data_IF_131045579001
#
_entry.id   IF_131045579001
#
_cell.length_a   1.000
_cell.length_b   1.000
_cell.length_c   1.000
_cell.angle_alpha   90.00
_cell.angle_beta   90.00
_cell.angle_gamma   90.00
#
_symmetry.space_group_name_H-M   'P 1'
#
loop_
_entity.id
_entity.type
_entity.pdbx_description
1 polymer ?
2 non-polymer ?
3 non-polymer ?
4 non-polymer ?
5 water ?
#
# COMPACT_ATOMS: atom_id res chain seq x y z
N UNK A 2 15.33 -15.15 -14.71
CA UNK A 2 14.87 -15.33 -13.33
C UNK A 2 13.56 -16.12 -13.26
N UNK A 3 12.80 -16.14 -14.36
CA UNK A 3 11.47 -16.76 -14.37
C UNK A 3 11.15 -17.57 -15.61
N UNK A 4 10.15 -18.42 -15.52
CA UNK A 4 9.70 -19.13 -16.69
C UNK A 4 8.35 -19.72 -16.36
N UNK A 5 7.59 -20.02 -17.40
CA UNK A 5 6.26 -20.55 -17.21
C UNK A 5 6.36 -21.82 -16.39
N UNK A 6 5.39 -22.02 -15.49
CA UNK A 6 5.36 -23.20 -14.66
C UNK A 6 6.12 -23.05 -13.35
N UNK A 7 6.91 -21.98 -13.21
CA UNK A 7 7.63 -21.76 -11.94
C UNK A 7 6.67 -21.52 -10.77
N UNK A 8 7.05 -22.02 -9.59
CA UNK A 8 6.35 -21.67 -8.36
C UNK A 8 7.16 -20.64 -7.54
N UNK A 9 6.48 -19.66 -6.96
CA UNK A 9 7.14 -18.68 -6.14
C UNK A 9 6.31 -18.37 -4.88
N UNK A 10 6.96 -17.76 -3.88
CA UNK A 10 6.21 -17.29 -2.74
C UNK A 10 5.70 -15.89 -3.04
N UNK A 11 4.38 -15.72 -3.10
CA UNK A 11 3.81 -14.40 -3.31
C UNK A 11 3.27 -13.81 -2.01
N UNK A 12 3.80 -12.63 -1.61
CA UNK A 12 3.38 -11.89 -0.40
C UNK A 12 2.17 -11.03 -0.70
N UNK A 13 1.02 -11.48 -0.23
CA UNK A 13 -0.23 -10.78 -0.46
C UNK A 13 -0.48 -9.76 0.60
N UNK A 14 0.16 -8.60 0.47
CA UNK A 14 -0.12 -7.49 1.36
C UNK A 14 -1.57 -6.99 1.29
N UNK A 15 -2.13 -6.73 2.47
CA UNK A 15 -3.42 -6.08 2.62
C UNK A 15 -3.57 -5.58 4.04
N UNK A 16 -4.69 -4.91 4.34
CA UNK A 16 -4.88 -4.35 5.69
C UNK A 16 -5.26 -5.45 6.68
N UNK A 17 -4.79 -5.30 7.91
CA UNK A 17 -5.25 -6.17 8.98
C UNK A 17 -5.56 -5.27 10.17
N UNK A 18 -6.50 -5.72 11.00
CA UNK A 18 -6.92 -4.94 12.13
C UNK A 18 -6.68 -5.80 13.36
N UNK A 19 -6.13 -5.20 14.42
CA UNK A 19 -5.99 -5.86 15.73
C UNK A 19 -7.33 -5.86 16.48
N UNK A 20 -8.03 -6.99 16.49
CA UNK A 20 -9.36 -7.05 17.13
C UNK A 20 -9.34 -7.45 18.59
N UNK A 21 -8.25 -8.08 19.01
CA UNK A 21 -8.07 -8.48 20.40
C UNK A 21 -6.59 -8.70 20.63
N UNK A 22 -6.16 -8.39 21.85
CA UNK A 22 -4.87 -8.80 22.36
C UNK A 22 -5.10 -9.69 23.60
N UNK A 23 -4.92 -10.99 23.42
CA UNK A 23 -5.12 -11.95 24.50
C UNK A 23 -3.83 -12.07 25.30
N UNK A 24 -3.97 -12.16 26.62
CA UNK A 24 -2.79 -12.21 27.48
C UNK A 24 -2.63 -13.59 28.11
N UNK A 25 -1.40 -14.09 28.06
CA UNK A 25 -1.06 -15.35 28.68
C UNK A 25 0.12 -15.17 29.63
N UNK A 26 0.23 -16.08 30.60
CA UNK A 26 1.34 -16.09 31.55
C UNK A 26 2.43 -17.04 31.05
N UNK A 27 3.56 -16.50 30.59
CA UNK A 27 4.61 -17.34 30.00
C UNK A 27 6.00 -17.11 30.59
N UNK A 28 6.57 -18.18 31.14
CA UNK A 28 7.89 -18.14 31.76
C UNK A 28 7.89 -17.13 32.92
N UNK A 29 6.77 -17.07 33.63
CA UNK A 29 6.59 -16.12 34.72
C UNK A 29 6.11 -14.74 34.28
N UNK A 30 6.38 -14.38 33.02
CA UNK A 30 6.02 -13.07 32.50
C UNK A 30 4.66 -13.04 31.77
N UNK A 31 4.17 -11.83 31.51
CA UNK A 31 2.93 -11.65 30.76
C UNK A 31 3.23 -11.34 29.30
N UNK A 32 2.79 -12.22 28.42
CA UNK A 32 3.04 -12.05 27.00
C UNK A 32 1.78 -12.03 26.16
N UNK A 33 1.68 -11.01 25.32
CA UNK A 33 0.49 -10.75 24.54
C UNK A 33 0.44 -11.49 23.20
N UNK A 34 -0.78 -11.82 22.78
CA UNK A 34 -1.02 -12.40 21.46
C UNK A 34 -2.00 -11.55 20.71
N UNK A 35 -1.71 -11.30 19.45
CA UNK A 35 -2.63 -10.49 18.63
C UNK A 35 -3.67 -11.39 17.96
N UNK A 36 -4.91 -10.91 17.88
CA UNK A 36 -5.96 -11.54 17.07
C UNK A 36 -6.26 -10.61 15.88
N UNK A 37 -5.79 -10.99 14.69
CA UNK A 37 -5.89 -10.11 13.55
C UNK A 37 -7.05 -10.44 12.61
N UNK A 38 -7.80 -9.41 12.23
CA UNK A 38 -8.82 -9.53 11.21
C UNK A 38 -8.16 -9.26 9.87
N UNK A 39 -8.24 -10.24 8.98
CA UNK A 39 -7.54 -10.20 7.70
C UNK A 39 -8.50 -10.53 6.57
N UNK A 40 -8.27 -9.98 5.39
CA UNK A 40 -9.12 -10.29 4.24
C UNK A 40 -10.62 -10.02 4.49
N UNK A 41 -10.92 -8.92 5.16
CA UNK A 41 -12.25 -8.32 5.17
C UNK A 41 -13.43 -8.84 6.02
N UNK A 42 -13.31 -9.80 6.94
CA UNK A 42 -12.21 -10.68 7.22
C UNK A 42 -12.74 -12.11 7.11
N UNK A 43 -12.25 -12.82 6.11
CA UNK A 43 -12.51 -14.24 5.95
C UNK A 43 -11.44 -15.00 6.70
N UNK A 44 -10.46 -14.26 7.20
CA UNK A 44 -9.31 -14.83 7.87
C UNK A 44 -9.11 -14.21 9.24
N UNK A 45 -8.86 -15.06 10.23
CA UNK A 45 -8.38 -14.58 11.51
C UNK A 45 -6.98 -15.14 11.68
N UNK A 46 -6.02 -14.27 11.96
CA UNK A 46 -4.68 -14.73 12.27
C UNK A 46 -4.35 -14.38 13.71
N UNK A 47 -3.89 -15.39 14.44
CA UNK A 47 -3.44 -15.21 15.80
C UNK A 47 -1.92 -15.45 15.87
N UNK A 48 -1.21 -14.53 16.50
CA UNK A 48 0.27 -14.48 16.43
C UNK A 48 0.83 -13.82 17.69
N UNK A 49 1.97 -14.33 18.22
CA UNK A 49 2.65 -13.68 19.36
C UNK A 49 3.03 -12.25 19.05
N UNK A 50 2.76 -11.34 19.97
CA UNK A 50 3.01 -9.92 19.75
C UNK A 50 4.50 -9.53 19.69
N UNK A 51 5.38 -10.34 20.27
CA UNK A 51 6.81 -10.01 20.19
C UNK A 51 7.38 -10.50 18.87
N UNK A 52 6.68 -11.45 18.25
CA UNK A 52 7.07 -12.05 16.98
C UNK A 52 6.32 -11.40 15.81
N UNK A 53 5.78 -10.21 16.07
CA UNK A 53 4.99 -9.50 15.06
C UNK A 53 5.74 -8.26 14.58
N UNK A 54 6.02 -8.26 13.29
CA UNK A 54 6.70 -7.16 12.65
C UNK A 54 5.79 -6.76 11.49
N UNK A 55 4.68 -6.12 11.84
CA UNK A 55 3.75 -5.59 10.85
C UNK A 55 3.78 -4.09 10.96
N UNK A 56 4.01 -3.44 9.83
CA UNK A 56 4.04 -1.99 9.76
C UNK A 56 2.67 -1.38 10.09
N UNK A 57 2.64 -0.45 11.03
CA UNK A 57 1.40 0.21 11.38
C UNK A 57 0.97 1.29 10.39
N UNK A 58 -0.33 1.58 10.35
CA UNK A 58 -0.88 2.60 9.46
C UNK A 58 -1.89 3.41 10.29
N UNK A 59 -1.96 4.72 10.06
CA UNK A 59 -2.77 5.60 10.90
C UNK A 59 -4.27 5.28 10.98
N UNK A 60 -4.84 5.53 12.16
CA UNK A 60 -6.24 5.22 12.46
C UNK A 60 -7.19 5.93 11.50
N UNK A 61 -6.86 7.18 11.18
CA UNK A 61 -7.68 8.03 10.31
C UNK A 61 -7.86 7.42 8.90
N UNK A 62 -6.91 6.57 8.52
CA UNK A 62 -6.97 5.76 7.30
C UNK A 62 -7.73 4.45 7.55
N UNK A 63 -7.31 3.73 8.58
CA UNK A 63 -8.05 2.56 9.03
C UNK A 63 -7.97 1.38 8.09
N UNK A 64 -8.59 0.27 8.46
CA UNK A 64 -8.51 -0.95 7.66
C UNK A 64 -9.17 -0.82 6.25
N UNK A 65 -10.35 -0.22 6.16
CA UNK A 65 -10.98 -0.04 4.85
C UNK A 65 -10.22 0.93 3.96
N UNK A 66 -9.79 2.04 4.55
CA UNK A 66 -8.93 3.00 3.88
C UNK A 66 -7.68 2.35 3.31
N UNK A 67 -6.97 1.56 4.14
CA UNK A 67 -5.76 0.89 3.70
C UNK A 67 -6.06 -0.06 2.56
N UNK A 68 -7.05 -0.93 2.73
CA UNK A 68 -7.42 -1.84 1.65
C UNK A 68 -7.84 -1.07 0.40
N UNK A 69 -8.48 0.08 0.59
CA UNK A 69 -8.84 0.95 -0.53
C UNK A 69 -7.61 1.48 -1.25
N UNK A 70 -6.60 1.92 -0.48
CA UNK A 70 -5.35 2.36 -1.08
C UNK A 70 -4.75 1.25 -1.94
N UNK A 71 -4.71 0.03 -1.43
CA UNK A 71 -4.20 -1.09 -2.24
C UNK A 71 -4.99 -1.34 -3.51
N UNK A 72 -6.29 -1.15 -3.43
CA UNK A 72 -7.12 -1.46 -4.56
C UNK A 72 -6.86 -0.45 -5.70
N UNK A 73 -6.71 0.82 -5.32
CA UNK A 73 -6.36 1.89 -6.23
C UNK A 73 -5.01 1.63 -6.92
N UNK A 74 -4.02 1.21 -6.13
CA UNK A 74 -2.67 1.06 -6.68
C UNK A 74 -2.63 -0.11 -7.66
N UNK A 75 -3.51 -1.09 -7.46
CA UNK A 75 -3.43 -2.35 -8.20
C UNK A 75 -4.48 -2.43 -9.33
N UNK A 76 -5.30 -1.38 -9.45
CA UNK A 76 -6.32 -1.31 -10.51
C UNK A 76 -5.63 -1.53 -11.86
N UNK A 77 -6.17 -2.49 -12.65
CA UNK A 77 -5.54 -2.99 -13.88
C UNK A 77 -5.80 -2.13 -15.11
N UNK A 78 -6.95 -1.46 -15.16
CA UNK A 78 -7.36 -0.79 -16.39
C UNK A 78 -7.66 0.65 -16.05
N UNK A 79 -6.63 1.49 -16.10
CA UNK A 79 -6.78 2.89 -15.73
C UNK A 79 -6.92 3.76 -16.97
N UNK A 80 -7.40 4.98 -16.79
CA UNK A 80 -7.38 5.92 -17.88
C UNK A 80 -6.59 7.13 -17.43
N UNK A 81 -5.58 7.52 -18.20
CA UNK A 81 -4.87 8.78 -17.94
C UNK A 81 -4.76 9.60 -19.23
N UNK A 82 -4.97 10.93 -19.11
CA UNK A 82 -4.84 11.87 -20.25
C UNK A 82 -3.59 11.58 -21.09
N UNK A 83 -3.77 11.59 -22.41
CA UNK A 83 -2.69 11.24 -23.32
C UNK A 83 -1.65 12.38 -23.44
N UNK A 84 -2.12 13.62 -23.36
CA UNK A 84 -1.21 14.76 -23.46
C UNK A 84 -0.57 15.22 -22.13
N UNK A 85 0.71 15.57 -22.19
CA UNK A 85 1.50 15.83 -20.99
C UNK A 85 0.86 16.89 -20.05
N UNK A 86 0.49 18.03 -20.62
CA UNK A 86 -0.12 19.11 -19.85
C UNK A 86 -1.41 18.66 -19.16
N UNK A 87 -2.29 18.01 -19.93
CA UNK A 87 -3.56 17.50 -19.40
C UNK A 87 -3.22 16.56 -18.22
N UNK A 88 -2.31 15.64 -18.48
CA UNK A 88 -1.96 14.64 -17.50
C UNK A 88 -1.37 15.31 -16.26
N UNK A 89 -0.41 16.23 -16.48
CA UNK A 89 0.26 16.92 -15.38
C UNK A 89 -0.71 17.77 -14.56
N UNK A 90 -1.67 18.41 -15.22
CA UNK A 90 -2.61 19.29 -14.52
C UNK A 90 -3.51 18.47 -13.63
N UNK A 91 -4.03 17.38 -14.17
CA UNK A 91 -5.00 16.58 -13.40
C UNK A 91 -4.29 15.96 -12.19
N UNK A 92 -3.08 15.44 -12.39
CA UNK A 92 -2.29 14.98 -11.23
C UNK A 92 -1.99 16.06 -10.20
N UNK A 93 -1.69 17.26 -10.64
CA UNK A 93 -1.32 18.31 -9.70
C UNK A 93 -2.49 18.59 -8.77
N UNK A 94 -3.71 18.53 -9.31
CA UNK A 94 -4.90 18.79 -8.52
C UNK A 94 -5.11 17.68 -7.49
N UNK A 95 -4.99 16.45 -7.95
CA UNK A 95 -5.12 15.26 -7.10
C UNK A 95 -4.22 15.33 -5.84
N UNK A 96 -2.96 15.69 -6.06
CA UNK A 96 -2.00 15.85 -4.95
C UNK A 96 -2.43 16.93 -3.98
N UNK A 97 -3.15 17.93 -4.47
CA UNK A 97 -3.73 18.98 -3.62
C UNK A 97 -5.11 18.63 -3.07
N UNK A 98 -5.68 17.51 -3.54
CA UNK A 98 -7.09 17.18 -3.28
C UNK A 98 -7.42 16.90 -1.82
N UNK A 99 -6.41 16.50 -1.04
CA UNK A 99 -6.65 15.98 0.30
C UNK A 99 -7.31 14.60 0.36
N UNK A 100 -7.53 13.98 -0.80
CA UNK A 100 -8.05 12.60 -0.85
C UNK A 100 -6.88 11.66 -1.14
N UNK A 101 -6.48 10.87 -0.13
CA UNK A 101 -5.34 9.98 -0.28
C UNK A 101 -5.54 8.97 -1.42
N UNK A 102 -6.79 8.65 -1.75
CA UNK A 102 -7.00 7.75 -2.88
C UNK A 102 -6.55 8.42 -4.16
N UNK A 103 -6.80 9.73 -4.26
CA UNK A 103 -6.34 10.53 -5.41
C UNK A 103 -4.82 10.53 -5.50
N UNK A 104 -4.15 10.66 -4.35
CA UNK A 104 -2.69 10.65 -4.32
C UNK A 104 -2.15 9.29 -4.82
N UNK A 105 -2.90 8.24 -4.53
CA UNK A 105 -2.48 6.89 -4.89
C UNK A 105 -2.71 6.64 -6.38
N UNK A 106 -3.63 7.40 -6.99
CA UNK A 106 -3.77 7.30 -8.44
C UNK A 106 -2.51 7.88 -9.10
N UNK A 107 -2.01 8.97 -8.52
CA UNK A 107 -0.83 9.64 -9.06
C UNK A 107 0.41 8.78 -8.89
N UNK A 108 0.60 8.26 -7.69
CA UNK A 108 1.73 7.33 -7.43
C UNK A 108 1.70 6.13 -8.39
N UNK A 109 0.53 5.50 -8.53
CA UNK A 109 0.36 4.36 -9.46
C UNK A 109 0.62 4.71 -10.95
N UNK A 110 -0.09 5.69 -11.49
CA UNK A 110 0.11 6.07 -12.90
C UNK A 110 1.55 6.40 -13.26
N UNK A 111 2.19 7.19 -12.42
CA UNK A 111 3.57 7.60 -12.70
C UNK A 111 4.62 6.49 -12.52
N UNK A 112 4.48 5.64 -11.49
CA UNK A 112 5.34 4.45 -11.38
C UNK A 112 5.26 3.58 -12.63
N UNK A 113 4.09 3.49 -13.24
CA UNK A 113 3.87 2.53 -14.32
C UNK A 113 4.43 3.12 -15.58
N UNK A 114 4.25 4.42 -15.76
CA UNK A 114 4.84 5.12 -16.89
C UNK A 114 6.38 5.09 -16.78
N UNK A 115 6.91 5.20 -15.57
CA UNK A 115 8.36 5.11 -15.42
C UNK A 115 8.91 3.79 -15.97
N UNK A 116 8.20 2.69 -15.74
CA UNK A 116 8.63 1.36 -16.16
C UNK A 116 8.48 1.16 -17.66
N UNK A 117 7.50 1.85 -18.26
CA UNK A 117 7.18 1.64 -19.69
C UNK A 117 7.62 2.70 -20.74
N UNK A 118 7.26 3.97 -20.54
CA UNK A 118 7.71 5.03 -21.42
C UNK A 118 8.89 5.83 -20.84
N UNK A 119 9.09 5.76 -19.52
CA UNK A 119 9.99 6.67 -18.82
C UNK A 119 9.31 7.99 -18.45
N UNK A 120 9.92 8.72 -17.51
CA UNK A 120 9.34 9.98 -17.00
C UNK A 120 10.03 11.28 -17.47
N UNK A 121 9.25 12.34 -17.69
CA UNK A 121 9.85 13.67 -17.86
C UNK A 121 10.39 14.16 -16.51
N UNK A 122 11.26 15.16 -16.54
CA UNK A 122 11.84 15.66 -15.29
C UNK A 122 10.76 16.08 -14.27
N UNK A 123 9.72 16.80 -14.71
CA UNK A 123 8.69 17.26 -13.82
C UNK A 123 7.88 16.09 -13.29
N UNK A 124 7.72 15.09 -14.15
CA UNK A 124 6.94 13.92 -13.79
C UNK A 124 7.69 13.09 -12.77
N UNK A 125 9.01 13.03 -12.93
CA UNK A 125 9.88 12.36 -11.96
C UNK A 125 9.74 13.02 -10.60
N UNK A 126 9.78 14.35 -10.57
CA UNK A 126 9.69 15.08 -9.31
C UNK A 126 8.32 14.93 -8.65
N UNK A 127 7.29 14.85 -9.48
CA UNK A 127 5.92 14.72 -8.98
C UNK A 127 5.72 13.34 -8.37
N UNK A 128 6.26 12.31 -9.03
CA UNK A 128 6.23 10.95 -8.49
C UNK A 128 6.90 10.90 -7.12
N UNK A 129 8.01 11.60 -6.97
CA UNK A 129 8.71 11.60 -5.68
C UNK A 129 7.84 12.30 -4.64
N UNK A 130 7.19 13.38 -5.05
CA UNK A 130 6.40 14.18 -4.16
C UNK A 130 5.20 13.36 -3.72
N UNK A 131 4.57 12.71 -4.69
CA UNK A 131 3.36 11.94 -4.44
C UNK A 131 3.68 10.78 -3.50
N UNK A 132 4.81 10.13 -3.73
CA UNK A 132 5.26 9.09 -2.83
C UNK A 132 5.40 9.53 -1.38
N UNK A 133 6.00 10.70 -1.12
CA UNK A 133 6.14 11.23 0.25
C UNK A 133 4.77 11.53 0.86
N UNK A 134 3.86 12.04 0.04
CA UNK A 134 2.52 12.35 0.52
C UNK A 134 1.78 11.07 0.88
N UNK A 135 1.75 10.11 -0.04
CA UNK A 135 1.15 8.81 0.25
C UNK A 135 1.66 8.25 1.58
N UNK A 136 2.98 8.14 1.72
CA UNK A 136 3.58 7.59 2.95
C UNK A 136 3.26 8.40 4.22
N UNK A 137 3.41 9.72 4.15
CA UNK A 137 3.15 10.56 5.30
C UNK A 137 1.73 10.45 5.80
N UNK A 138 0.79 10.24 4.88
CA UNK A 138 -0.61 10.03 5.27
C UNK A 138 -0.85 8.68 5.97
N UNK A 139 -0.17 7.63 5.52
CA UNK A 139 -0.36 6.29 6.07
C UNK A 139 0.52 5.98 7.28
N UNK A 140 1.83 6.22 7.15
CA UNK A 140 2.79 5.91 8.21
C UNK A 140 2.42 6.52 9.55
N UNK A 141 2.71 5.79 10.63
CA UNK A 141 2.52 6.33 11.99
C UNK A 141 3.58 7.41 12.32
N UNK A 142 3.22 8.37 13.16
CA UNK A 142 4.16 9.41 13.61
C UNK A 142 5.17 8.88 14.63
N UNK A 148 10.46 5.92 10.12
CA UNK A 148 11.50 6.21 9.12
C UNK A 148 12.00 4.93 8.42
N UNK A 149 12.09 3.84 9.16
CA UNK A 149 12.35 2.54 8.55
C UNK A 149 10.99 1.92 8.26
N UNK A 150 9.95 2.55 8.80
CA UNK A 150 8.56 2.19 8.47
C UNK A 150 8.15 2.89 7.19
N UNK A 151 8.53 4.17 7.08
CA UNK A 151 8.20 4.97 5.91
C UNK A 151 8.92 4.41 4.68
N UNK A 152 10.03 3.74 4.92
CA UNK A 152 10.82 3.11 3.86
C UNK A 152 10.24 1.78 3.39
N UNK A 153 9.85 0.93 4.33
CA UNK A 153 9.14 -0.32 4.04
C UNK A 153 7.78 -0.05 3.38
N UNK A 154 7.04 0.89 3.97
CA UNK A 154 5.75 1.29 3.45
C UNK A 154 5.89 1.82 2.01
N UNK A 155 6.87 2.68 1.75
CA UNK A 155 7.13 3.15 0.39
C UNK A 155 7.49 2.03 -0.59
N UNK A 156 8.25 1.02 -0.16
CA UNK A 156 8.54 -0.11 -1.04
C UNK A 156 7.31 -0.98 -1.37
N UNK A 157 6.50 -1.22 -0.34
CA UNK A 157 5.31 -2.03 -0.44
C UNK A 157 4.30 -1.35 -1.34
N UNK A 158 4.05 -0.07 -1.10
CA UNK A 158 3.11 0.67 -1.94
C UNK A 158 3.63 0.73 -3.40
N UNK A 159 4.95 0.85 -3.56
CA UNK A 159 5.53 0.97 -4.88
C UNK A 159 5.44 -0.35 -5.62
N UNK A 160 5.72 -1.42 -4.90
CA UNK A 160 5.58 -2.76 -5.46
C UNK A 160 4.12 -2.94 -5.90
N UNK A 161 3.19 -2.50 -5.03
CA UNK A 161 1.77 -2.67 -5.34
C UNK A 161 1.38 -1.88 -6.59
N UNK A 162 2.02 -0.72 -6.81
CA UNK A 162 1.65 0.12 -7.96
C UNK A 162 1.88 -0.61 -9.29
N UNK A 163 2.86 -1.49 -9.30
CA UNK A 163 3.25 -2.17 -10.53
C UNK A 163 2.47 -3.44 -10.75
N UNK A 164 1.71 -3.89 -9.76
CA UNK A 164 0.97 -5.14 -9.90
C UNK A 164 -0.46 -4.87 -10.34
N UNK A 165 -0.89 -5.50 -11.41
CA UNK A 165 -2.30 -5.41 -11.78
C UNK A 165 -3.05 -6.58 -11.16
N UNK A 166 -4.05 -6.29 -10.33
CA UNK A 166 -4.83 -7.37 -9.73
C UNK A 166 -6.17 -7.58 -10.37
N UNK A 167 -6.41 -8.81 -10.78
CA UNK A 167 -7.75 -9.20 -11.29
C UNK A 167 -8.45 -10.23 -10.40
N UNK A 168 -9.65 -9.90 -9.93
CA UNK A 168 -10.41 -10.84 -9.10
C UNK A 168 -11.40 -11.65 -9.89
N UNK A 169 -11.37 -12.95 -9.65
CA UNK A 169 -12.31 -13.85 -10.30
C UNK A 169 -12.64 -15.06 -9.40
N UNK A 170 -13.54 -14.86 -8.43
CA UNK A 170 -14.10 -15.96 -7.65
C UNK A 170 -15.25 -16.59 -8.44
X LIG B 1 -6.92 -5.30 -4.07
X LIG C 1 -3.70 13.22 1.34
X LIG D 1 4.76 18.22 -7.82
X LIG E 1 -9.12 15.66 -7.79
X LIG F 1 2.78 -19.70 19.50
X LIG G 1 -3.59 22.26 -19.47
X LIG H 1 1.70 -23.64 -16.12
X LIG I 1 -8.49 -15.81 2.90
X LIG J 1 -8.68 10.47 -18.68
X LIG K 1 -10.14 1.82 -7.81
X LIG L 1 2.66 4.66 -20.46
X LIG M 1 5.41 1.00 12.78
X LIG N 1 13.38 13.36 -8.07
X LIG O 1 -13.26 -4.75 6.51
X LIG P 1 15.29 15.31 -12.83
X LIG Q 1 4.79 -9.26 24.50
X LIG R 1 -1.26 7.81 14.99
X LIG R 1 -0.10 8.35 14.35
X LIG R 1 -2.55 7.66 14.13
X LIG R 1 -3.14 6.50 14.69
X LIG R 1 -3.48 8.95 14.14
X LIG R 1 -4.58 9.15 13.23
X LIG S 1 -13.27 3.23 2.02
X LIG S 1 -12.41 2.12 1.65
X LIG S 1 -13.02 4.32 1.07
X LIG S 1 -14.63 2.71 1.88
X LIG S 1 -13.01 3.70 3.39
X LIG T 1 -15.09 -11.62 -7.99
X LIG T 1 -16.43 -12.13 -7.70
X LIG T 1 -14.28 -12.77 -8.31
X LIG T 1 -15.20 -10.71 -9.13
X LIG T 1 -14.50 -10.90 -6.84
X LIG U 1 -9.91 8.29 13.78
X LIG U 1 -9.35 6.98 14.11
X LIG U 1 -8.84 9.30 13.77
X LIG U 1 -10.56 8.25 12.47
X LIG U 1 -10.88 8.68 14.80
X LIG V 1 -10.10 -0.74 -13.00
X LIG V 1 -8.88 -1.25 -13.62
X LIG V 1 -9.95 0.67 -12.64
X LIG V 1 -11.20 -0.92 -13.95
X LIG V 1 -10.38 -1.46 -11.75
X LIG W 1 1.73 -5.49 22.68
X LIG W 1 1.02 -6.66 22.19
X LIG W 1 2.87 -5.14 21.83
X LIG W 1 0.76 -4.41 22.74
X LIG W 1 2.21 -5.79 24.03
X LIG X 1 -3.00 19.79 -23.79
X LIG X 1 -4.45 19.84 -23.55
X LIG X 1 -2.65 19.22 -25.08
X LIG X 1 -2.50 21.16 -23.71
X LIG X 1 -2.35 18.87 -22.85
X LIG Y 1 2.75 14.09 -24.85
X LIG Y 1 2.75 13.31 -23.60
X LIG Y 1 3.40 13.33 -25.91
X LIG Y 1 1.40 14.47 -25.28
X LIG Y 1 3.48 15.34 -24.68
X LIG Z 1 9.11 8.87 2.10
X LIG Z 1 9.35 7.69 2.89
X LIG Z 1 8.75 8.46 0.70
X LIG Z 1 8.13 9.71 2.81
X LIG Z 1 10.30 9.72 2.07
X LIG AA 1 4.89 15.65 2.51
X LIG AA 1 5.23 15.51 1.09
X LIG AA 1 5.88 16.56 3.08
X LIG AA 1 3.54 16.21 2.70
X LIG AA 1 4.95 14.37 3.23
X LIG BA 1 10.74 8.48 -7.42
X LIG BA 1 10.61 7.28 -8.26
X LIG BA 1 9.44 9.07 -7.18
X LIG BA 1 11.23 8.08 -6.10
X LIG BA 1 11.55 9.48 -8.12
X LIG CA 1 -7.73 9.63 -23.34
X LIG CA 1 -6.91 8.57 -22.75
X LIG CA 1 -6.87 10.74 -23.78
X LIG CA 1 -8.46 9.09 -24.49
X LIG CA 1 -8.68 10.12 -22.35
X LIG DA 1 7.89 -5.22 -1.15
X LIG DA 1 8.75 -4.97 -2.32
X LIG DA 1 7.68 -6.66 -0.97
X LIG DA 1 8.46 -4.63 0.06
X LIG DA 1 6.59 -4.62 -1.39
X LIG EA 1 9.18 -19.59 -20.62
X LIG EA 1 10.65 -19.56 -20.59
X LIG EA 1 8.73 -20.87 -20.04
X LIG EA 1 8.65 -18.45 -19.89
X LIG EA 1 8.68 -19.54 -21.99
#
# INVERSE_FOLDING_TARGET
>A
MIFKVGDTVVYPHHGAALVEAIETRTIKGEQKEYLVLKVAQGDLTVRVPAENAEYVGVRDVVGQEGLDKVFQVLRAPHTEEPTNWSRRYKANLEKLASGDVNKVAEVVRDLWRRDQERGLSAGEKRMLAKARQILVGELALAESTDDAKAETILDEVLAAAALEHHHHHH
>B hetero
1 IOD I
>C hetero
1 IOD I
>D hetero
1 IOD I
>E hetero
1 IOD I
>F hetero
1 IOD I
>G hetero
1 IOD I
>H hetero
1 IOD I
>I hetero
1 IOD I
>J hetero
1 IOD I
>K hetero
1 IOD I
>L hetero
1 IOD I
>M hetero
1 IOD I
>N hetero
1 IOD I
>O hetero
1 IOD I
>P hetero
1 IOD I
>Q hetero
1 IOD I
>R hetero
1 GOL C1 O1 C2 O2 C3 O3
>S hetero
1 SO4 S O1 O2 O3 O4
>T hetero
1 SO4 S O1 O2 O3 O4
>U hetero
1 SO4 S O1 O2 O3 O4
>V hetero
1 SO4 S O1 O2 O3 O4
>W hetero
1 SO4 S O1 O2 O3 O4
>X hetero
1 SO4 S O1 O2 O3 O4
>Y hetero
1 SO4 S O1 O2 O3 O4
>Z hetero
1 SO4 S O1 O2 O3 O4
>AA hetero
1 SO4 S O1 O2 O3 O4
>BA hetero
1 SO4 S O1 O2 O3 O4
>CA hetero
1 SO4 S O1 O2 O3 O4
>DA hetero
1 SO4 S O1 O2 O3 O4
>EA hetero
1 SO4 S O1 O2 O3 O4
#
